data_IF_605861349079
#
_entry.id   IF_605861349079
#
_cell.length_a   1.000
_cell.length_b   1.000
_cell.length_c   1.000
_cell.angle_alpha   90.00
_cell.angle_beta   90.00
_cell.angle_gamma   90.00
#
_symmetry.space_group_name_H-M   'P 1'
#
loop_
_entity.id
_entity.type
_entity.pdbx_description
1 polymer ?
#
# COMPACT_ATOMS: atom_id res chain seq x y z
N UNK A 1 7.14 6.72 3.89
CA UNK A 1 6.12 6.37 2.37
C UNK A 1 6.14 7.87 2.05
N UNK A 2 5.82 8.29 0.34
CA UNK A 2 5.75 9.49 -0.05
C UNK A 2 4.77 8.83 -1.00
N UNK A 3 3.72 10.09 -1.18
CA UNK A 3 2.77 9.67 -2.20
C UNK A 3 2.21 10.44 -3.36
N UNK A 4 2.20 10.66 -4.34
CA UNK A 4 1.37 11.11 -5.42
C UNK A 4 0.70 10.61 -6.76
N UNK A 5 -0.50 10.41 -6.56
CA UNK A 5 -1.02 9.50 -7.79
C UNK A 5 -2.11 10.09 -8.73
N UNK A 6 -2.60 10.01 -9.37
CA UNK A 6 -4.30 10.12 -9.43
C UNK A 6 -5.34 9.94 -8.72
N UNK A 7 -5.86 11.00 -8.42
CA UNK A 7 -6.89 10.71 -7.33
C UNK A 7 -8.42 10.32 -8.17
N UNK A 8 -8.59 9.00 -7.10
CA UNK A 8 -9.59 7.87 -7.23
C UNK A 8 -9.07 6.52 -8.21
N UNK A 9 -7.84 6.71 -9.24
CA UNK A 9 -7.64 6.31 -10.22
C UNK A 9 -6.25 5.46 -10.18
N UNK A 10 -5.61 6.05 -8.98
CA UNK A 10 -4.53 5.30 -9.00
C UNK A 10 -3.82 5.35 -7.62
N UNK A 11 -3.10 4.23 -7.14
CA UNK A 11 -2.70 4.03 -5.84
C UNK A 11 -2.40 2.14 -5.62
N UNK A 12 -1.87 2.54 -4.32
CA UNK A 12 -1.37 1.13 -3.64
C UNK A 12 -1.77 0.78 -2.28
N UNK A 13 -1.60 -0.70 -2.02
CA UNK A 13 -1.88 -1.08 -1.20
C UNK A 13 -0.91 -2.29 -0.59
N UNK A 14 -0.27 -2.34 1.34
CA UNK A 14 -0.01 -3.40 1.12
C UNK A 14 -0.67 -5.00 1.42
N UNK A 15 -0.15 -5.58 0.40
CA UNK A 15 -0.76 -7.06 0.91
C UNK A 15 0.24 -8.30 1.71
N UNK A 16 -0.35 -9.30 2.16
CA UNK A 16 0.37 -10.36 2.65
C UNK A 16 -0.30 -11.09 2.13
N UNK A 17 0.72 -12.55 1.72
CA UNK A 17 0.43 -13.87 1.35
C UNK A 17 0.89 -14.70 2.09
N UNK A 18 -0.12 -15.89 2.57
CA UNK A 18 0.33 -17.25 3.39
C UNK A 18 1.04 -18.51 2.68
N UNK A 19 0.66 -18.66 1.06
CA UNK A 19 0.82 -19.31 0.53
C UNK A 19 1.81 -19.51 -0.53
N UNK A 20 2.96 -18.43 -0.28
CA UNK A 20 3.97 -18.43 -1.89
C UNK A 20 3.61 -17.87 -2.23
N UNK A 21 2.70 -16.60 -2.33
CA UNK A 21 1.84 -15.59 -3.59
C UNK A 21 0.68 -16.14 -4.66
N UNK A 22 0.44 -17.28 -4.03
CA UNK A 22 -0.50 -17.76 -5.01
C UNK A 22 -1.94 -16.76 -4.47
N UNK A 23 -2.86 -16.81 -3.36
CA UNK A 23 -3.32 -15.69 -3.29
C UNK A 23 -2.60 -14.70 -2.11
N UNK A 24 -3.36 -13.32 -2.01
CA UNK A 24 -2.93 -12.20 -1.44
C UNK A 24 -4.28 -11.56 -0.99
N UNK A 25 -4.13 -10.95 0.02
CA UNK A 25 -4.95 -10.06 1.10
C UNK A 25 -4.43 -8.70 1.44
N UNK A 26 -5.11 -7.76 1.53
CA UNK A 26 -4.66 -6.77 1.99
C UNK A 26 -4.52 -6.59 3.20
N UNK A 27 -3.75 -5.85 3.83
CA UNK A 27 -3.67 -5.57 5.44
C UNK A 27 -4.44 -4.40 5.97
N UNK A 28 -5.22 -4.44 6.24
CA UNK A 28 -6.31 -3.55 6.54
C UNK A 28 -5.94 -2.25 7.85
N UNK A 29 -5.15 -3.53 8.47
CA UNK A 29 -4.38 -2.33 9.93
C UNK A 29 -3.47 -1.58 9.53
N UNK A 30 -3.71 -0.40 9.38
CA UNK A 30 -2.63 0.32 8.80
C UNK A 30 -2.57 1.73 9.58
N UNK A 31 -1.52 2.53 9.87
CA UNK A 31 -1.49 3.55 10.50
C UNK A 31 -0.11 4.60 9.19
N UNK A 32 -1.04 5.98 8.59
CA UNK A 32 -2.11 6.34 8.28
C UNK A 32 -3.05 5.36 7.71
N UNK A 33 -4.00 5.24 7.47
CA UNK A 33 -4.98 4.25 7.63
C UNK A 33 -5.28 4.98 6.01
N UNK A 34 -5.58 3.55 5.07
CA UNK A 34 -5.89 4.19 3.58
C UNK A 34 -7.17 4.98 3.88
N UNK A 35 -6.40 6.35 2.88
CA UNK A 35 -7.86 7.31 2.55
C UNK A 35 -8.50 7.34 1.68
N UNK A 36 -8.41 6.46 0.40
CA UNK A 36 -9.19 6.34 -0.88
C UNK A 36 -9.39 4.87 -1.22
N UNK A 37 -10.17 4.41 -1.95
CA UNK A 37 -10.27 2.93 -2.75
C UNK A 37 -10.28 3.57 -4.23
N UNK A 38 -9.02 2.59 -4.39
CA UNK A 38 -8.73 2.31 -6.06
C UNK A 38 -9.15 0.86 -6.45
N UNK A 39 -9.71 0.86 -7.68
CA UNK A 39 -9.64 -1.17 -7.85
C UNK A 39 -10.40 -1.87 -7.18
N UNK A 40 -11.52 -1.07 -6.29
CA UNK A 40 -12.46 -1.97 -5.14
C UNK A 40 -11.39 -1.96 -3.88
N UNK A 41 -10.29 -1.54 -4.07
CA UNK A 41 -9.31 -2.31 -2.74
C UNK A 41 -9.15 -0.93 -2.51
N UNK A 42 -9.26 -0.96 -0.64
CA UNK A 42 -8.37 0.35 -0.05
C UNK A 42 -6.86 0.69 -0.41
N UNK A 43 -6.37 1.78 -0.57
CA UNK A 43 -5.50 2.10 -1.04
C UNK A 43 -4.53 3.49 -0.38
N UNK A 44 -3.81 4.40 -0.89
CA UNK A 44 -2.88 5.04 -0.86
C UNK A 44 -2.72 5.77 -1.87
N UNK A 45 -2.81 6.60 -2.21
CA UNK A 45 -3.10 7.11 -3.14
C UNK A 45 -3.49 8.80 -3.11
N UNK A 46 -3.92 8.89 -3.97
CA UNK A 46 -3.99 10.81 -4.48
C UNK A 46 -2.95 11.64 -4.51
N UNK A 47 -3.25 13.08 -4.66
CA UNK A 47 -2.59 13.88 -4.96
C UNK A 47 -1.49 14.59 -3.84
N UNK A 48 -1.45 13.45 -2.48
CA UNK A 48 -0.27 13.70 -1.58
C UNK A 48 0.87 14.26 -0.94
N UNK A 49 1.53 14.93 -2.35
CA UNK A 49 3.11 15.13 -2.49
C UNK A 49 3.13 16.35 -1.86
N UNK A 50 2.67 16.98 -0.97
CA UNK A 50 2.60 18.14 -0.14
C UNK A 50 2.92 17.40 1.26
N UNK A 51 2.27 16.74 1.73
CA UNK A 51 2.64 15.81 3.12
C UNK A 51 4.27 15.55 3.27
N UNK A 52 4.67 15.11 1.79
CA UNK A 52 6.05 14.90 2.15
C UNK A 52 6.12 12.90 2.74
N UNK A 53 7.47 12.97 3.03
CA UNK A 53 7.50 11.40 3.63
C UNK A 53 7.25 11.04 5.19
N UNK A 54 5.98 10.61 5.07
CA UNK A 54 5.33 10.09 6.13
C UNK A 54 6.04 8.30 6.56
N UNK A 55 5.46 8.41 8.00
CA UNK A 55 5.42 7.24 8.75
C UNK A 55 4.22 6.57 8.33
N UNK A 56 4.59 5.25 7.55
CA UNK A 56 3.61 4.32 7.53
C UNK A 56 3.72 2.71 8.50
N UNK A 57 2.92 2.52 9.07
CA UNK A 57 2.95 0.79 10.25
C UNK A 57 2.00 0.24 9.60
N UNK A 58 2.18 -0.93 9.82
CA UNK A 58 1.14 -2.40 9.55
C UNK A 58 1.02 -3.05 10.58
N UNK A 59 0.02 -3.70 11.34
CA UNK A 59 0.04 -4.52 11.98
C UNK A 59 0.15 -6.29 11.25
N UNK A 60 1.15 -6.79 11.80
CA UNK A 60 1.58 -8.08 11.34
C UNK A 60 1.16 -9.28 11.74
N UNK A 61 0.09 -9.02 13.47
CA UNK A 61 -0.14 -9.62 14.79
C UNK A 61 -0.58 -11.50 14.30
N UNK A 62 -1.54 -11.06 12.98
CA UNK A 62 -2.64 -12.04 12.29
C UNK A 62 -1.90 -13.50 12.20
N UNK A 63 -0.67 -12.97 11.37
CA UNK A 63 1.04 -13.69 10.98
C UNK A 63 1.67 -14.05 11.53
N UNK A 64 1.21 -14.02 12.66
CA UNK A 64 2.49 -14.63 13.72
C UNK A 64 2.50 -16.38 13.75
N UNK A 65 4.60 -16.59 13.59
CA UNK A 65 4.63 -18.13 13.47
C UNK A 65 4.38 -18.58 11.87
N UNK A 66 3.84 -17.46 11.15
CA UNK A 66 3.73 -17.61 9.52
C UNK A 66 4.72 -17.37 8.79
N UNK A 67 5.50 -17.72 8.19
CA UNK A 67 6.19 -17.45 7.04
C UNK A 67 5.36 -16.87 5.48
N UNK A 68 5.73 -15.59 5.92
CA UNK A 68 4.51 -14.52 4.66
C UNK A 68 5.95 -14.18 3.31
N UNK A 69 4.89 -13.42 2.34
CA UNK A 69 5.49 -12.65 1.70
C UNK A 69 4.49 -11.64 1.41
N UNK A 70 5.13 -10.59 1.76
CA UNK A 70 4.61 -8.84 1.29
C UNK A 70 4.98 -8.10 -0.04
N UNK A 71 3.70 -7.37 -0.44
CA UNK A 71 3.88 -7.04 -1.45
C UNK A 71 3.37 -5.16 -1.44
N UNK A 72 3.99 -4.51 -1.97
CA UNK A 72 3.48 -2.76 -2.11
C UNK A 72 2.65 -3.42 -3.46
N UNK A 73 1.49 -3.63 -3.60
CA UNK A 73 0.70 -3.17 -4.89
C UNK A 73 0.03 -2.24 -5.39
N UNK A 74 0.43 -2.12 -6.72
CA UNK A 74 0.28 -0.55 -6.76
C UNK A 74 -0.83 -0.73 -8.38
N UNK A 75 -1.67 -0.19 -8.46
CA UNK A 75 -2.56 -0.27 -9.33
C UNK A 75 -2.71 1.13 -10.42
N UNK A 76 -2.86 1.33 -11.41
CA UNK A 76 -3.24 2.48 -12.66
C UNK A 76 -4.03 2.26 -13.36
N UNK A 77 -4.96 3.36 -13.79
CA UNK A 77 -5.44 3.62 -15.15
C UNK A 77 -4.72 3.91 -16.59
N UNK A 78 -5.10 3.73 -17.22
CA UNK A 78 -4.48 4.19 -18.59
C UNK A 78 -4.16 5.63 -19.13
N UNK A 79 -4.24 6.79 -18.23
CA UNK A 79 -4.77 7.85 -18.44
C UNK A 79 -3.47 8.63 -17.13
N UNK A 80 -3.66 9.83 -16.62
CA UNK A 80 -2.63 11.05 -16.29
C UNK A 80 -1.32 10.20 -15.10
N UNK A 81 -0.09 10.65 -15.78
CA UNK A 81 1.03 9.82 -15.01
C UNK A 81 1.42 10.78 -13.88
N UNK A 82 1.45 10.73 -12.76
CA UNK A 82 1.97 10.65 -11.49
C UNK A 82 2.97 10.24 -11.30
N UNK A 83 4.09 10.97 -9.85
CA UNK A 83 5.29 10.14 -9.50
C UNK A 83 5.16 8.82 -8.85
N UNK A 84 3.83 8.80 -8.20
CA UNK A 84 3.49 7.20 -7.64
C UNK A 84 3.79 7.44 -6.47
N UNK A 85 4.00 5.94 -5.50
CA UNK A 85 4.05 5.76 -4.45
C UNK A 85 6.00 5.47 -4.47
N UNK A 86 6.48 6.26 -3.27
CA UNK A 86 8.13 5.84 -3.15
C UNK A 86 8.22 5.48 -1.55
N UNK A 87 8.84 4.05 -1.43
CA UNK A 87 8.82 3.32 -0.26
C UNK A 87 10.51 3.54 0.03
N UNK A 88 11.19 4.24 1.36
CA UNK A 88 12.13 3.62 2.08
C UNK A 88 12.06 3.01 3.27
N UNK A 89 13.38 2.96 4.21
CA UNK A 89 13.25 2.87 5.38
C UNK A 89 12.81 1.54 6.26
N UNK A 90 12.13 0.63 5.09
CA UNK A 90 11.93 -0.58 5.44
C UNK A 90 12.49 -1.59 6.28
N UNK A 91 11.48 -1.56 7.36
CA UNK A 91 11.45 -2.64 8.42
C UNK A 91 10.37 -3.08 8.58
N UNK A 92 10.70 -5.21 9.24
CA UNK A 92 9.85 -5.82 9.68
C UNK A 92 10.56 -6.60 11.05
N UNK A 93 9.90 -6.64 11.95
CA UNK A 93 10.15 -7.06 13.52
C UNK A 93 8.55 -7.95 14.23
#
# INVERSE_FOLDING_TARGET
MWVDTEEDYDGFNLQASTDGGMNWDVIQTVVPAYPTTVGGQPAWGDQQASLGWQLVTANLAAYNGQVIKLRFAFQSDSSLNFAGGYVDDFLVQ
#
